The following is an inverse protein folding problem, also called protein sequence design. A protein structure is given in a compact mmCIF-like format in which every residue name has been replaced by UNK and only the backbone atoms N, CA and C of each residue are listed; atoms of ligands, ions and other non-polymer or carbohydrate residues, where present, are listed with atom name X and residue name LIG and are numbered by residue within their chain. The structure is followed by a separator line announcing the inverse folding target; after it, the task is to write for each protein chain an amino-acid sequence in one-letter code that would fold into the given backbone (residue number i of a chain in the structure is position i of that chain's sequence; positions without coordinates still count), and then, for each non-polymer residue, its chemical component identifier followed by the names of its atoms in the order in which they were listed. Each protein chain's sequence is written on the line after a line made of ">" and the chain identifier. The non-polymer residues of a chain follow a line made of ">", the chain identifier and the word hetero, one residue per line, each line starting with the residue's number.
data_IF_332912836406
#
_entry.id   IF_332912836406
#
_cell.length_a   1.000
_cell.length_b   1.000
_cell.length_c   1.000
_cell.angle_alpha   90.00
_cell.angle_beta   90.00
_cell.angle_gamma   90.00
#
_symmetry.space_group_name_H-M   'P 1'
#
loop_
_entity.id
_entity.type
_entity.pdbx_description
1 polymer ?
#
# COMPACT_ATOMS: atom_id res chain seq x y z
N UNK A 1 -9.59 -8.62 8.26
CA UNK A 1 -10.78 -7.96 8.35
C UNK A 1 -9.73 -6.29 8.89
N UNK A 2 -9.30 -7.07 10.12
CA UNK A 2 -8.23 -6.02 11.21
C UNK A 2 -6.95 -5.18 10.07
N UNK A 3 -6.71 -6.39 9.32
CA UNK A 3 -4.85 -6.45 9.13
C UNK A 3 -5.51 -5.43 7.83
N UNK A 4 -6.71 -5.80 6.72
CA UNK A 4 -6.60 -5.11 5.82
C UNK A 4 -7.44 -3.43 5.97
N UNK A 5 -7.92 -3.29 6.92
CA UNK A 5 -8.14 -2.03 7.42
C UNK A 5 -6.81 -0.92 8.10
N UNK A 6 -6.17 -1.60 8.58
CA UNK A 6 -4.82 -1.06 9.05
C UNK A 6 -3.74 -0.56 7.86
N UNK A 7 -3.87 -1.46 6.98
CA UNK A 7 -2.90 -1.10 5.57
C UNK A 7 -3.47 0.04 5.03
N UNK A 8 -5.06 -0.41 4.63
CA UNK A 8 -5.46 0.81 3.78
C UNK A 8 -5.27 1.90 4.40
N UNK A 9 -5.57 2.38 5.83
CA UNK A 9 -5.53 3.49 6.56
C UNK A 9 -4.13 3.66 6.69
N UNK A 10 -3.32 3.15 6.75
CA UNK A 10 -1.76 3.62 7.03
C UNK A 10 -0.98 4.08 5.23
N UNK A 11 -1.45 3.24 4.09
CA UNK A 11 -1.43 3.56 2.23
C UNK A 11 -2.28 4.74 2.92
N UNK A 12 -3.31 5.16 2.61
CA UNK A 12 -3.43 6.65 2.82
C UNK A 12 -3.01 7.81 3.27
N UNK A 13 -2.59 7.41 4.69
CA UNK A 13 -1.62 8.53 5.47
C UNK A 13 -0.36 9.07 5.02
N UNK A 14 0.27 7.53 4.30
CA UNK A 14 1.71 7.91 3.15
C UNK A 14 1.14 8.49 2.72
N UNK A 15 0.08 8.38 1.47
CA UNK A 15 -0.28 9.24 0.37
C UNK A 15 -0.63 10.67 0.32
N UNK A 16 -1.18 10.82 1.60
CA UNK A 16 -1.41 12.33 1.92
C UNK A 16 -0.31 13.33 2.61
N UNK A 17 0.56 12.32 3.43
CA UNK A 17 2.12 13.08 3.71
C UNK A 17 2.41 13.32 2.41
N UNK A 18 3.19 12.42 1.55
CA UNK A 18 3.97 12.77 0.33
C UNK A 18 3.34 13.40 -0.72
N UNK A 19 1.79 13.61 -0.77
CA UNK A 19 1.44 15.03 -1.74
C UNK A 19 1.60 16.16 -0.95
N UNK A 20 1.22 16.17 0.17
CA UNK A 20 1.27 17.45 1.47
C UNK A 20 2.88 17.62 1.20
N UNK A 21 4.13 16.77 1.07
CA UNK A 21 5.55 16.93 0.57
C UNK A 21 5.59 17.81 -0.86
N UNK A 22 5.26 17.10 -1.63
CA UNK A 22 5.46 17.18 -3.01
C UNK A 22 5.00 18.63 -3.33
N UNK A 23 3.48 18.95 -3.07
CA UNK A 23 2.94 20.33 -3.16
C UNK A 23 4.12 21.31 -2.41
N UNK A 24 4.69 20.65 -0.96
CA UNK A 24 5.72 21.81 -0.92
C UNK A 24 6.80 22.41 -1.56
N UNK A 25 7.13 21.30 -1.88
CA UNK A 25 8.61 21.38 -2.94
C UNK A 25 8.54 21.76 -4.07
N UNK A 26 7.21 21.47 -4.76
CA UNK A 26 7.36 21.73 -6.39
C UNK A 26 6.28 22.84 -6.91
N UNK A 27 5.35 23.06 -5.72
CA UNK A 27 4.36 24.29 -6.14
C UNK A 27 3.42 23.65 -7.63
N UNK A 28 3.40 22.72 -8.06
CA UNK A 28 2.67 22.30 -9.14
C UNK A 28 1.21 22.19 -8.64
N UNK A 29 0.52 22.03 -9.41
CA UNK A 29 -1.02 21.90 -9.32
C UNK A 29 -1.40 20.84 -8.41
N UNK A 30 -2.39 20.92 -7.24
CA UNK A 30 -2.92 19.45 -6.94
C UNK A 30 -2.89 18.39 -7.84
N UNK A 31 -3.92 18.63 -8.89
CA UNK A 31 -4.22 17.40 -9.68
C UNK A 31 -3.06 16.54 -10.14
N UNK A 32 -1.80 17.40 -10.47
CA UNK A 32 -1.08 16.81 -11.14
C UNK A 32 0.08 16.03 -9.65
N UNK A 33 0.31 16.53 -8.70
CA UNK A 33 0.51 16.01 -7.34
C UNK A 33 0.12 14.42 -6.89
N UNK A 34 -1.38 14.92 -6.92
CA UNK A 34 -2.08 13.33 -6.77
C UNK A 34 -1.99 12.11 -7.89
N UNK A 35 -2.12 12.92 -8.85
CA UNK A 35 -2.09 11.78 -9.80
C UNK A 35 -0.64 11.40 -9.84
N UNK A 36 0.86 11.96 -9.65
CA UNK A 36 1.99 10.93 -9.45
C UNK A 36 2.32 10.78 -7.91
N UNK A 37 1.30 10.87 -7.29
CA UNK A 37 1.76 9.85 -5.83
C UNK A 37 1.11 8.80 -5.86
N UNK A 38 -0.34 8.78 -6.06
CA UNK A 38 -1.20 7.46 -6.60
C UNK A 38 -0.20 6.53 -7.35
N UNK A 39 0.09 7.14 -8.54
CA UNK A 39 0.70 6.61 -9.34
C UNK A 39 2.12 5.72 -8.55
N UNK A 40 3.05 6.83 -8.40
CA UNK A 40 4.25 6.22 -7.80
C UNK A 40 3.91 4.81 -6.56
N UNK A 41 2.84 5.56 -5.72
CA UNK A 41 2.20 4.46 -4.55
C UNK A 41 1.92 3.19 -5.11
N UNK A 42 1.09 3.18 -6.24
CA UNK A 42 0.51 1.61 -6.68
C UNK A 42 1.64 1.02 -7.70
N UNK A 43 2.82 1.75 -7.87
CA UNK A 43 4.20 1.08 -8.85
C UNK A 43 3.22 1.08 -10.21
N UNK A 44 2.31 2.16 -10.64
CA UNK A 44 2.21 2.07 -12.08
C UNK A 44 2.79 2.59 -13.11
N UNK A 45 3.95 3.78 -12.70
CA UNK A 45 4.83 4.07 -13.64
C UNK A 45 4.25 5.23 -14.52
N UNK A 46 3.34 5.42 -14.26
CA UNK A 46 2.43 6.57 -15.32
C UNK A 46 3.14 7.94 -14.49
N UNK A 47 3.51 9.12 -15.51
CA UNK A 47 3.86 10.33 -15.14
C UNK A 47 3.22 11.83 -15.86
N UNK A 48 2.88 12.32 -14.94
CA UNK A 48 2.48 13.44 -15.85
C UNK A 48 3.59 14.44 -16.32
N UNK A 49 4.72 14.31 -16.45
CA UNK A 49 5.84 15.16 -16.40
C UNK A 49 6.66 15.30 -15.03
N UNK A 50 5.80 15.38 -14.28
CA UNK A 50 5.79 16.38 -12.74
C UNK A 50 7.25 15.41 -12.28
N UNK A 51 7.51 14.23 -12.44
CA UNK A 51 8.95 13.77 -12.15
C UNK A 51 10.15 13.96 -12.33
N UNK A 52 9.84 14.86 -13.84
CA UNK A 52 11.09 15.15 -14.72
C UNK A 52 11.72 16.80 -14.03
N UNK A 53 10.35 17.49 -13.72
CA UNK A 53 10.46 18.96 -13.47
C UNK A 53 11.10 19.20 -11.90
N UNK A 54 10.79 18.07 -11.14
CA UNK A 54 10.79 18.01 -9.49
C UNK A 54 12.60 18.01 -9.31
N UNK A 55 12.83 19.31 -8.35
CA UNK A 55 14.19 19.16 -7.49
C UNK A 55 14.82 17.84 -6.59
N UNK A 56 15.62 17.26 -6.65
CA UNK A 56 16.22 16.28 -6.17
C UNK A 56 15.82 15.33 -4.73
N UNK A 57 14.72 16.36 -4.22
CA UNK A 57 14.63 16.43 -2.92
C UNK A 57 13.18 15.06 -2.90
N UNK A 58 12.31 16.08 -3.99
CA UNK A 58 11.37 15.39 -4.35
C UNK A 58 11.15 14.03 -5.37
N UNK A 59 12.76 13.84 -5.66
CA UNK A 59 12.68 12.35 -6.27
C UNK A 59 13.11 11.41 -5.29
N UNK A 60 13.87 11.82 -4.12
CA UNK A 60 13.50 11.27 -3.38
C UNK A 60 12.51 10.61 -2.24
N UNK A 61 11.62 11.68 -2.64
CA UNK A 61 9.98 11.25 -1.93
C UNK A 61 9.79 10.48 -2.57
N UNK A 62 9.52 10.67 -4.30
CA UNK A 62 8.81 9.59 -5.25
C UNK A 62 9.39 8.00 -4.99
N UNK A 63 10.67 7.76 -4.81
CA UNK A 63 11.63 6.80 -4.52
C UNK A 63 11.22 6.05 -3.42
N UNK A 64 11.14 6.91 -2.35
CA UNK A 64 10.63 6.41 -0.81
C UNK A 64 8.97 5.67 -1.37
N UNK A 65 8.10 6.60 -1.83
CA UNK A 65 6.68 5.91 -1.91
C UNK A 65 6.50 4.92 -2.82
N UNK A 66 7.57 4.63 -4.24
CA UNK A 66 7.80 3.58 -4.58
C UNK A 66 7.75 2.21 -4.15
N UNK A 67 8.21 2.62 -3.07
CA UNK A 67 9.15 1.20 -2.45
C UNK A 67 8.17 0.80 -1.04
N UNK A 68 7.91 1.92 -0.66
CA UNK A 68 6.60 1.92 0.02
C UNK A 68 5.36 1.29 -0.44
N UNK A 69 4.76 1.41 -1.64
CA UNK A 69 3.69 1.08 -1.65
C UNK A 69 4.13 -0.56 -2.24
N UNK A 70 5.90 -1.07 -3.00
CA UNK A 70 5.44 -2.17 -3.19
C UNK A 70 5.83 -3.08 -2.09
N UNK A 71 6.34 -2.61 -0.80
CA UNK A 71 6.17 -3.28 0.56
C UNK A 71 4.96 -3.43 1.14
N UNK A 72 3.89 -2.41 0.98
CA UNK A 72 1.97 -2.46 1.35
C UNK A 72 2.02 -3.36 0.32
N UNK A 73 1.83 -3.70 -0.71
CA UNK A 73 1.45 -4.73 -1.55
C UNK A 73 1.67 -6.41 -1.03
N UNK A 74 3.32 -6.43 -0.77
CA UNK A 74 3.40 -7.54 -0.29
C UNK A 74 2.91 -7.64 0.84
N UNK A 75 3.07 -6.82 1.78
CA UNK A 75 2.67 -7.68 3.11
C UNK A 75 0.89 -7.73 3.52
N UNK A 76 0.42 -7.07 2.57
CA UNK A 76 -1.22 -7.46 2.11
C UNK A 76 -1.10 -9.02 1.57
N UNK A 77 -0.26 -9.30 0.41
CA UNK A 77 -0.01 -10.64 -0.47
C UNK A 77 0.11 -11.70 0.97
N UNK A 78 0.77 -11.56 1.71
CA UNK A 78 1.58 -12.50 2.76
C UNK A 78 0.42 -12.36 3.72
N UNK A 79 0.16 -11.48 4.65
CA UNK A 79 -1.20 -11.33 5.04
C UNK A 79 -2.02 -11.77 5.12
N UNK A 80 -2.74 -11.81 3.59
CA UNK A 80 -3.69 -12.43 3.25
C UNK A 80 -3.60 -14.32 3.10
N UNK A 81 -2.07 -14.53 2.68
CA UNK A 81 -1.94 -15.93 2.34
C UNK A 81 -1.71 -16.58 3.94
N UNK A 82 -1.11 -16.08 5.20
CA UNK A 82 -1.09 -16.67 6.35
C UNK A 82 -2.15 -16.68 7.15
N UNK A 83 -3.56 -16.30 6.78
CA UNK A 83 -4.91 -15.80 7.24
C UNK A 83 -5.56 -17.30 6.71
N UNK A 84 -4.98 -18.26 5.51
CA UNK A 84 -5.32 -19.41 5.60
C UNK A 84 -4.63 -20.31 7.26
N UNK A 85 -5.68 -20.17 7.56
CA UNK A 85 -5.95 -20.77 9.41
C UNK A 85 -5.83 -22.35 8.55
N UNK A 86 -4.59 -23.09 7.96
CA UNK A 86 -4.79 -24.64 8.50
C UNK A 86 -5.33 -25.07 9.23
N UNK A 87 -6.36 -25.38 9.56
CA UNK A 87 -7.09 -25.75 11.00
C UNK A 87 -6.41 -27.73 11.00
N UNK A 88 -5.52 -27.67 11.34
CA UNK A 88 -4.66 -28.55 11.40
C UNK A 88 -5.16 -29.71 12.55
N UNK A 89 -6.85 -29.50 13.13
CA UNK A 89 -7.37 -30.40 14.31
C UNK A 89 -8.57 -30.59 13.68
N UNK A 90 -8.77 -31.87 13.33
CA UNK A 90 -9.99 -32.38 12.84
C UNK A 90 -10.38 -33.08 14.34
N UNK A 91 -11.46 -32.79 15.61
CA UNK A 91 -11.78 -33.41 16.04
C UNK A 91 -12.68 -34.85 15.81
N UNK A 92 -12.19 -35.94 16.39
CA UNK A 92 -12.37 -37.43 16.26
C UNK A 92 -14.02 -36.57 15.83
N UNK A 93 -14.93 -37.40 14.82
CA UNK A 93 -15.98 -37.87 15.14
C UNK A 93 -16.37 -38.97 16.04
N UNK A 94 -16.60 -38.92 17.26
CA UNK A 94 -17.19 -39.96 17.93
C UNK A 94 -18.51 -40.65 17.36
N UNK A 95 -18.60 -41.83 16.84
CA UNK A 95 -19.72 -42.64 16.10
C UNK A 95 -20.68 -43.00 17.30
N UNK A 96 -21.70 -42.40 17.35
CA UNK A 96 -23.03 -42.50 18.84
C UNK A 96 -23.30 -43.78 18.70
N UNK A 97 -22.21 -44.93 18.74
CA UNK A 97 -23.09 -46.12 18.63
C UNK A 97 -24.78 -45.71 19.31
N UNK A 98 -25.84 -46.07 18.90
CA UNK A 98 -27.32 -45.87 19.58
C UNK A 98 -27.73 -47.75 20.05
N UNK A 99 -27.63 -47.91 20.65
CA UNK A 99 -28.19 -49.64 21.11
C UNK A 99 -29.48 -49.04 20.63
#
# INVERSE_FOLDING_TARGET
>A
MRVAISVIVAGATLVCVSAFLLLAISGASLDRVLFETISAFATVGLSTNLSAELPPAGVYVLAALMFAGRIGTITLASALALRQRRQLFHYPEERPIIG
#
